data_IF_471031637698
#
_entry.id   IF_471031637698
#
_cell.length_a   1.000
_cell.length_b   1.000
_cell.length_c   1.000
_cell.angle_alpha   90.00
_cell.angle_beta   90.00
_cell.angle_gamma   90.00
#
_symmetry.space_group_name_H-M   'P 1'
#
loop_
_entity.id
_entity.type
_entity.pdbx_description
1 polymer ?
#
# COMPACT_ATOMS: atom_id res chain seq x y z
N UNK A 1 3.24 -12.91 -0.71
CA UNK A 1 3.57 -12.91 -2.09
C UNK A 1 5.09 -12.38 -2.60
N UNK A 2 5.33 -12.67 -3.90
CA UNK A 2 6.41 -11.82 -4.27
C UNK A 2 5.65 -11.83 -5.94
N UNK A 3 5.81 -10.29 -6.35
CA UNK A 3 5.65 -10.35 -7.87
C UNK A 3 6.42 -9.15 -8.41
N UNK A 4 6.44 -9.04 -9.80
CA UNK A 4 7.14 -7.90 -10.04
C UNK A 4 6.30 -6.71 -9.80
N UNK A 5 6.97 -5.55 -10.08
CA UNK A 5 6.35 -4.16 -10.18
C UNK A 5 5.47 -3.95 -11.13
N UNK A 6 5.97 -4.07 -12.26
CA UNK A 6 5.17 -4.01 -14.04
C UNK A 6 4.10 -5.18 -13.86
N UNK A 7 3.30 -5.98 -12.81
CA UNK A 7 1.89 -7.00 -12.68
C UNK A 7 1.16 -6.36 -11.46
N UNK A 8 1.92 -4.97 -11.08
CA UNK A 8 1.14 -4.52 -10.29
C UNK A 8 0.48 -3.57 -10.65
N UNK A 9 -0.38 -2.28 -10.66
CA UNK A 9 -1.86 -1.66 -11.32
C UNK A 9 -2.40 -1.37 -10.35
N UNK A 10 -2.62 0.16 -10.57
CA UNK A 10 -3.58 1.00 -9.96
C UNK A 10 -4.65 1.48 -10.61
N UNK A 11 -6.02 0.78 -10.42
CA UNK A 11 -7.16 1.35 -11.21
C UNK A 11 -7.83 2.93 -10.04
N UNK A 12 -8.49 3.38 -11.10
CA UNK A 12 -8.76 4.66 -10.92
C UNK A 12 -10.58 4.87 -11.70
N UNK A 13 -11.70 4.74 -10.70
CA UNK A 13 -12.71 4.46 -11.26
C UNK A 13 -12.83 6.67 -11.80
N UNK A 14 -13.46 6.54 -13.31
CA UNK A 14 -13.75 7.81 -13.62
C UNK A 14 -14.86 8.82 -12.77
N UNK A 15 -14.34 9.57 -12.62
CA UNK A 15 -15.86 10.45 -11.99
C UNK A 15 -16.05 10.57 -10.96
N UNK A 16 -15.02 9.43 -9.74
CA UNK A 16 -15.63 8.78 -8.66
C UNK A 16 -14.71 9.84 -7.56
N UNK A 17 -14.42 10.51 -8.11
CA UNK A 17 -13.89 11.75 -7.01
C UNK A 17 -14.31 12.78 -6.19
N UNK A 18 -14.49 12.59 -4.94
CA UNK A 18 -15.68 13.72 -4.40
C UNK A 18 -14.98 13.94 -3.16
N UNK A 19 -14.94 15.50 -3.16
CA UNK A 19 -14.06 16.40 -2.16
C UNK A 19 -15.46 17.38 -2.22
N UNK A 20 -15.20 17.86 -0.38
CA UNK A 20 -15.48 18.74 0.03
C UNK A 20 -14.70 19.73 1.08
N UNK A 21 -14.63 21.14 0.89
CA UNK A 21 -13.40 21.99 1.84
C UNK A 21 -14.65 22.09 2.62
N UNK A 22 -14.89 22.81 4.06
CA UNK A 22 -15.54 23.08 4.87
C UNK A 22 -14.47 24.04 6.02
N UNK A 23 -14.82 25.16 6.16
CA UNK A 23 -14.11 26.27 6.87
C UNK A 23 -14.62 25.94 8.16
N UNK A 24 -14.16 25.80 9.15
CA UNK A 24 -14.37 25.43 10.60
C UNK A 24 -13.83 26.67 11.36
N UNK A 25 -14.18 27.70 11.81
CA UNK A 25 -13.60 29.27 12.13
C UNK A 25 -13.70 28.28 13.83
N UNK A 26 -15.02 27.36 14.57
CA UNK A 26 -14.75 27.42 15.86
C UNK A 26 -13.23 26.60 16.59
N UNK A 27 -12.88 25.46 14.96
CA UNK A 27 -11.30 25.47 15.36
C UNK A 27 -10.00 25.71 15.05
N UNK A 28 -10.05 26.97 14.27
CA UNK A 28 -9.40 27.71 13.41
C UNK A 28 -8.75 26.61 12.25
N UNK A 29 -9.49 26.25 11.69
CA UNK A 29 -8.80 24.87 10.23
C UNK A 29 -9.87 24.96 9.33
N UNK A 30 -9.21 24.12 8.25
CA UNK A 30 -9.52 24.24 7.01
C UNK A 30 -10.09 22.27 7.39
N UNK A 31 -11.52 21.89 7.23
CA UNK A 31 -11.50 20.40 7.15
C UNK A 31 -11.77 19.92 5.51
N UNK A 32 -10.78 19.06 4.86
CA UNK A 32 -10.78 18.27 4.31
C UNK A 32 -11.69 16.94 4.12
N UNK A 33 -12.65 16.82 3.59
CA UNK A 33 -13.53 15.45 3.23
C UNK A 33 -13.17 15.39 1.96
N UNK A 34 -12.56 14.04 1.41
CA UNK A 34 -12.26 13.60 -0.26
C UNK A 34 -12.08 12.36 0.01
N UNK A 35 -12.92 11.38 -0.99
CA UNK A 35 -13.39 10.49 -1.37
C UNK A 35 -12.85 9.90 -2.33
N UNK A 36 -12.62 8.86 -3.22
CA UNK A 36 -11.81 8.37 -4.38
C UNK A 36 -12.15 6.92 -4.23
N UNK A 37 -12.40 6.89 -5.62
CA UNK A 37 -12.76 5.23 -5.68
C UNK A 37 -11.47 4.36 -6.34
N UNK A 38 -10.30 3.50 -5.74
CA UNK A 38 -8.79 3.19 -6.34
C UNK A 38 -8.93 1.64 -5.97
N UNK A 39 -8.45 1.05 -6.60
CA UNK A 39 -8.42 -0.52 -6.77
C UNK A 39 -6.50 -0.77 -6.99
N UNK A 40 -6.51 -1.50 -6.31
CA UNK A 40 -5.04 -1.88 -6.40
C UNK A 40 -4.77 -3.37 -6.93
N UNK A 41 -4.43 -3.85 -7.75
CA UNK A 41 -4.65 -4.67 -9.01
C UNK A 41 -3.90 -5.72 -8.91
N UNK A 42 -3.61 -7.14 -8.61
CA UNK A 42 -2.47 -7.87 -8.89
C UNK A 42 -3.03 -8.40 -10.24
N UNK A 43 -2.48 -7.90 -11.84
CA UNK A 43 -3.16 -8.18 -13.08
C UNK A 43 -3.08 -9.64 -13.46
N UNK A 44 -1.39 -10.41 -13.25
CA UNK A 44 -1.31 -12.00 -13.52
C UNK A 44 -1.13 -12.83 -12.13
N UNK A 45 -2.22 -13.14 -11.04
CA UNK A 45 -2.11 -14.09 -10.28
C UNK A 45 -0.86 -15.13 -10.57
N UNK A 46 -0.95 -16.17 -11.65
CA UNK A 46 0.56 -16.74 -11.53
C UNK A 46 1.61 -16.00 -12.08
N UNK A 47 2.11 -15.15 -12.16
CA UNK A 47 3.42 -13.99 -12.12
C UNK A 47 4.04 -13.48 -10.97
N UNK A 48 3.22 -14.10 -9.80
CA UNK A 48 3.81 -14.21 -8.38
C UNK A 48 4.04 -15.52 -8.06
N UNK A 49 4.30 -15.78 -6.70
CA UNK A 49 4.18 -16.75 -5.70
C UNK A 49 4.50 -16.48 -4.20
N UNK A 50 4.05 -17.38 -3.61
CA UNK A 50 4.18 -17.46 -2.21
C UNK A 50 5.29 -18.08 -1.67
N UNK A 51 5.93 -17.67 -0.63
CA UNK A 51 7.06 -18.17 0.28
C UNK A 51 5.92 -18.75 1.20
N UNK A 52 6.87 -19.99 1.24
CA UNK A 52 6.17 -20.96 2.94
C UNK A 52 7.25 -21.45 3.42
N UNK A 53 7.03 -21.83 4.62
CA UNK A 53 7.75 -22.21 5.80
C UNK A 53 9.03 -21.37 6.09
N UNK A 54 9.03 -19.83 6.25
CA UNK A 54 9.21 -19.31 6.29
C UNK A 54 10.35 -19.30 8.07
N UNK A 55 11.44 -19.55 7.99
CA UNK A 55 11.57 -19.40 9.32
C UNK A 55 12.35 -18.08 10.14
N UNK A 56 11.91 -17.63 11.13
CA UNK A 56 12.44 -16.19 11.48
C UNK A 56 13.50 -16.56 11.99
N UNK A 57 14.79 -15.86 12.39
CA UNK A 57 15.70 -16.00 13.80
C UNK A 57 17.12 -14.68 13.08
N UNK A 58 17.58 -15.12 14.29
CA UNK A 58 19.00 -13.99 13.92
C UNK A 58 20.24 -14.81 13.75
N UNK A 59 20.28 -14.26 12.02
CA UNK A 59 20.99 -14.62 11.26
C UNK A 59 22.27 -13.39 11.11
N UNK A 60 22.37 -12.67 12.36
CA UNK A 60 23.68 -12.06 12.71
C UNK A 60 24.90 -12.69 12.58
N UNK A 61 26.15 -12.24 11.53
CA UNK A 61 27.38 -12.90 11.74
C UNK A 61 28.01 -13.32 13.03
N UNK A 62 28.32 -14.47 13.65
CA UNK A 62 28.80 -14.81 14.75
C UNK A 62 29.79 -14.03 14.76
N UNK A 63 30.09 -13.20 15.86
CA UNK A 63 31.73 -12.00 16.06
C UNK A 63 32.52 -13.19 16.46
N UNK A 64 33.46 -13.09 15.68
CA UNK A 64 34.82 -13.56 15.64
C UNK A 64 35.22 -13.50 16.94
N UNK A 65 35.26 -15.61 17.21
CA UNK A 65 36.27 -15.46 18.76
C UNK A 65 37.27 -15.23 18.70
N UNK A 66 37.70 -14.31 19.68
CA UNK A 66 39.06 -13.38 19.58
C UNK A 66 40.35 -14.62 20.27
#
# INVERSE_FOLDING_TARGET
>A
MVTRLDNLSIYFMDESHRRSIIENPKLDQVENYESMNIDYVVETYAAGCFIENIKLGDFSAAQPEG
#
